data_IF_355858965209
#
_entry.id   IF_355858965209
#
_cell.length_a   1.000
_cell.length_b   1.000
_cell.length_c   1.000
_cell.angle_alpha   90.00
_cell.angle_beta   90.00
_cell.angle_gamma   90.00
#
_symmetry.space_group_name_H-M   'P 1'
#
loop_
_entity.id
_entity.type
_entity.pdbx_description
1 polymer ?
#
# COMPACT_ATOMS: atom_id res chain seq x y z
N UNK A 1 -16.11 1.97 -6.90
CA UNK A 1 -14.51 2.17 -7.88
C UNK A 1 -14.70 0.82 -8.52
N UNK A 2 -14.51 1.16 -10.49
CA UNK A 2 -14.05 0.53 -11.27
C UNK A 2 -12.47 -0.13 -10.76
N UNK A 3 -12.01 -1.40 -11.07
CA UNK A 3 -10.47 -2.01 -11.59
C UNK A 3 -10.47 -2.46 -12.88
N UNK A 4 -9.89 -1.76 -13.68
CA UNK A 4 -9.29 -2.48 -15.16
C UNK A 4 -7.69 -2.99 -14.71
N UNK A 5 -7.54 -4.49 -15.34
CA UNK A 5 -6.40 -5.19 -15.22
C UNK A 5 -5.90 -5.04 -16.41
N UNK A 6 -4.63 -4.54 -16.55
CA UNK A 6 -4.26 -4.59 -18.18
C UNK A 6 -4.39 -3.64 -19.01
N UNK A 7 -3.75 -3.35 -19.67
CA UNK A 7 -4.42 -2.40 -21.10
C UNK A 7 -4.99 -2.83 -21.77
N UNK A 8 -5.13 -3.91 -21.82
CA UNK A 8 -5.94 -4.93 -23.06
C UNK A 8 -7.65 -5.58 -22.52
N UNK A 9 -7.86 -5.14 -21.36
CA UNK A 9 -8.94 -4.86 -21.00
C UNK A 9 -9.59 -3.63 -20.85
N UNK A 10 -9.14 -2.42 -21.48
CA UNK A 10 -9.70 -1.10 -21.82
C UNK A 10 -10.58 -1.56 -22.97
N UNK A 11 -11.92 -0.84 -22.88
CA UNK A 11 -12.78 -0.82 -23.55
C UNK A 11 -13.17 0.47 -23.95
N UNK A 12 -14.17 0.34 -25.13
CA UNK A 12 -14.72 1.93 -25.62
C UNK A 12 -15.31 2.66 -24.47
N UNK A 13 -16.31 2.21 -23.51
CA UNK A 13 -16.92 2.75 -22.10
C UNK A 13 -15.77 3.18 -21.83
N UNK A 14 -14.77 3.11 -21.55
CA UNK A 14 -14.04 3.91 -20.51
C UNK A 14 -13.06 4.93 -21.21
N UNK A 15 -13.64 5.47 -22.66
CA UNK A 15 -13.00 6.73 -23.11
C UNK A 15 -13.96 7.60 -22.50
N UNK A 16 -12.99 8.86 -22.46
CA UNK A 16 -13.13 9.77 -21.40
C UNK A 16 -12.65 9.74 -19.98
N UNK A 17 -11.75 10.40 -19.42
CA UNK A 17 -11.58 10.41 -17.85
C UNK A 17 -10.38 11.39 -17.79
N UNK A 18 -10.06 11.75 -16.44
CA UNK A 18 -9.65 12.30 -15.88
C UNK A 18 -8.50 11.96 -14.78
N UNK A 19 -7.41 11.82 -15.45
CA UNK A 19 -6.69 10.78 -14.99
C UNK A 19 -5.25 11.24 -14.28
N UNK A 20 -4.75 10.81 -13.14
CA UNK A 20 -3.46 10.56 -12.52
C UNK A 20 -2.59 9.52 -12.72
N UNK A 21 -1.42 9.61 -13.15
CA UNK A 21 -0.61 8.37 -12.95
C UNK A 21 0.53 8.58 -11.68
N UNK A 22 0.92 7.09 -11.00
CA UNK A 22 1.79 7.09 -9.94
C UNK A 22 1.63 5.72 -9.15
N UNK A 23 2.83 5.65 -8.14
CA UNK A 23 2.81 4.60 -7.42
C UNK A 23 1.66 4.74 -6.43
N UNK A 24 1.76 5.93 -5.82
CA UNK A 24 0.75 5.81 -4.75
C UNK A 24 0.96 4.80 -3.80
N UNK A 25 1.86 4.78 -3.19
CA UNK A 25 2.72 3.89 -2.08
C UNK A 25 2.67 4.65 -0.92
N UNK A 26 1.42 3.56 -0.06
CA UNK A 26 1.21 3.95 0.94
C UNK A 26 -0.14 5.26 1.14
N UNK A 27 -0.31 5.42 0.15
CA UNK A 27 -1.31 6.74 -0.25
C UNK A 27 -1.44 7.85 1.19
N UNK A 28 0.11 8.11 1.19
CA UNK A 28 0.08 9.29 1.94
C UNK A 28 -0.51 10.41 2.02
N UNK A 29 -0.34 11.61 3.02
CA UNK A 29 -1.51 12.57 2.99
C UNK A 29 -1.00 13.15 1.65
N UNK A 30 0.48 13.48 1.52
CA UNK A 30 0.93 14.29 -0.41
C UNK A 30 0.77 13.60 -1.34
N UNK A 31 -0.04 12.30 -1.29
CA UNK A 31 -1.01 11.65 -2.11
C UNK A 31 -2.59 11.90 -2.12
N UNK A 32 -2.82 12.14 -1.22
CA UNK A 32 -4.29 12.12 -0.55
C UNK A 32 -4.49 13.85 -1.62
N UNK A 33 -3.73 14.62 -1.45
CA UNK A 33 -3.92 16.22 -1.75
C UNK A 33 -3.85 15.99 -3.20
N UNK A 34 -2.99 15.35 -4.11
CA UNK A 34 -3.18 14.98 -5.30
C UNK A 34 -4.40 14.34 -6.02
N UNK A 35 -5.00 13.64 -4.93
CA UNK A 35 -5.76 12.88 -5.56
C UNK A 35 -7.15 13.75 -5.43
N UNK A 36 -7.03 14.52 -4.39
CA UNK A 36 -8.50 15.50 -4.14
C UNK A 36 -8.50 16.30 -5.12
N UNK A 37 -7.51 16.93 -5.58
CA UNK A 37 -7.10 17.50 -6.89
C UNK A 37 -7.84 17.20 -8.29
N UNK A 38 -7.23 15.80 -8.53
CA UNK A 38 -7.76 14.93 -9.30
C UNK A 38 -9.58 14.62 -9.31
N UNK A 39 -10.25 14.59 -8.36
CA UNK A 39 -11.39 14.46 -8.13
C UNK A 39 -12.37 16.34 -8.30
N UNK A 40 -11.63 17.15 -7.84
CA UNK A 40 -11.84 18.45 -8.23
C UNK A 40 -11.87 18.92 -9.88
N UNK A 41 -11.26 18.25 -10.49
CA UNK A 41 -10.84 18.71 -11.86
C UNK A 41 -12.31 17.34 -12.42
N UNK A 42 -12.03 16.05 -12.38
CA UNK A 42 -13.16 15.12 -12.73
C UNK A 42 -14.69 15.85 -12.54
N UNK A 43 -14.97 16.34 -11.07
CA UNK A 43 -15.89 16.86 -11.16
C UNK A 43 -16.54 18.30 -12.43
N UNK A 44 -15.17 18.96 -12.39
CA UNK A 44 -15.47 20.20 -13.18
C UNK A 44 -15.69 19.86 -14.38
N UNK A 45 -15.07 18.35 -14.98
CA UNK A 45 -15.02 17.83 -16.24
C UNK A 45 -16.15 17.08 -16.70
N UNK A 46 -17.24 16.64 -15.75
CA UNK A 46 -17.85 16.03 -15.39
C UNK A 46 -17.75 14.38 -16.20
N UNK A 47 -16.31 14.15 -15.91
CA UNK A 47 -15.84 12.75 -16.37
C UNK A 47 -15.59 11.70 -15.25
N UNK A 48 -15.19 10.44 -15.03
CA UNK A 48 -14.64 9.92 -13.89
C UNK A 48 -12.92 9.91 -13.46
N UNK A 49 -13.26 10.51 -12.48
CA UNK A 49 -11.85 10.25 -11.47
C UNK A 49 -11.08 9.40 -11.96
N UNK A 50 -10.16 8.75 -12.29
CA UNK A 50 -9.31 8.03 -12.66
C UNK A 50 -7.60 7.77 -12.21
N UNK A 51 -7.14 6.65 -11.63
CA UNK A 51 -6.24 6.43 -11.47
C UNK A 51 -5.21 5.15 -12.00
N UNK A 52 -4.29 5.57 -12.57
CA UNK A 52 -3.08 4.86 -13.21
C UNK A 52 -1.98 4.25 -12.20
N UNK A 53 -2.21 2.82 -11.88
CA UNK A 53 -0.64 2.24 -11.30
C UNK A 53 -0.14 1.66 -12.14
N UNK A 54 1.20 0.97 -11.39
CA UNK A 54 1.74 -0.06 -12.00
C UNK A 54 1.86 -1.43 -11.15
N UNK A 55 1.89 -2.75 -11.74
CA UNK A 55 1.75 -3.80 -11.05
C UNK A 55 2.83 -4.91 -11.52
N UNK A 56 4.25 -5.06 -11.19
CA UNK A 56 5.21 -4.55 -9.79
C UNK A 56 4.96 -3.32 -10.07
N UNK A 57 5.70 -2.43 -9.28
CA UNK A 57 5.98 -0.89 -9.06
C UNK A 57 7.55 -1.13 -9.79
N UNK A 58 7.82 0.01 -10.84
CA UNK A 58 8.75 0.41 -11.90
C UNK A 58 10.00 -0.42 -11.00
N UNK A 59 10.11 0.55 -9.58
CA UNK A 59 11.37 0.30 -9.13
C UNK A 59 11.52 -1.53 -8.84
N UNK A 60 10.47 -1.64 -8.25
CA UNK A 60 10.79 -3.10 -7.77
C UNK A 60 10.97 -4.09 -8.93
N UNK A 61 10.54 -3.52 -10.29
CA UNK A 61 11.06 -4.30 -11.54
C UNK A 61 12.20 -4.06 -11.69
N UNK A 62 12.93 -3.39 -11.29
CA UNK A 62 14.36 -3.02 -11.79
C UNK A 62 15.58 -3.24 -10.62
N UNK A 63 14.89 -2.76 -9.62
CA UNK A 63 15.77 -3.51 -8.15
C UNK A 63 15.74 -4.91 -7.95
N UNK A 64 14.56 -5.83 -8.65
CA UNK A 64 14.42 -7.11 -8.08
C UNK A 64 15.00 -7.17 -6.26
N UNK A 65 15.84 -7.76 -6.21
CA UNK A 65 15.56 -7.70 -4.63
C UNK A 65 16.06 -6.79 -3.87
N UNK A 66 16.41 -5.61 -4.42
CA UNK A 66 17.20 -4.41 -3.69
C UNK A 66 15.94 -3.58 -3.61
N UNK A 67 14.50 -3.82 -3.83
CA UNK A 67 13.58 -3.28 -3.85
C UNK A 67 12.92 -2.42 -2.63
N UNK A 68 13.08 -1.70 -1.96
CA UNK A 68 12.49 -0.81 -1.21
C UNK A 68 11.62 -1.38 -0.81
N UNK A 69 11.01 -1.68 0.88
CA UNK A 69 9.84 -2.01 1.35
C UNK A 69 8.60 -1.70 1.11
N UNK A 70 7.89 -2.09 0.37
CA UNK A 70 6.30 -1.51 -0.31
C UNK A 70 5.83 -1.27 1.11
N UNK A 71 4.84 -0.36 1.34
CA UNK A 71 4.31 0.32 2.32
C UNK A 71 2.46 -0.18 2.35
N UNK A 72 2.10 -0.21 1.37
CA UNK A 72 0.87 -0.79 0.77
C UNK A 72 0.39 -2.14 -0.24
N UNK A 73 0.25 -2.90 0.04
CA UNK A 73 0.16 -3.66 -1.21
C UNK A 73 -1.07 -3.31 -2.06
N UNK A 74 -1.60 -3.98 -3.40
CA UNK A 74 -2.74 -3.64 -4.10
C UNK A 74 -3.44 -3.71 -3.73
N UNK A 75 -4.39 -4.33 -3.08
CA UNK A 75 -5.63 -4.69 -2.39
C UNK A 75 -5.79 -3.35 -1.18
N UNK A 76 -4.81 -2.98 -0.31
CA UNK A 76 -4.29 -2.32 0.90
C UNK A 76 -4.78 -1.00 -0.46
N UNK A 77 -4.11 -0.34 -1.08
CA UNK A 77 -3.81 0.84 -1.95
C UNK A 77 -5.16 1.11 -2.62
N UNK A 78 -6.06 -0.23 -3.16
CA UNK A 78 -7.00 0.08 -3.82
C UNK A 78 -8.04 0.57 -2.88
N UNK A 79 -8.08 -0.36 -1.23
CA UNK A 79 -9.12 0.54 -0.31
C UNK A 79 -9.28 1.69 0.22
N UNK A 80 -7.88 2.04 0.02
CA UNK A 80 -7.31 3.75 0.36
C UNK A 80 -7.50 4.81 -0.69
N UNK A 81 -7.40 4.17 -2.23
CA UNK A 81 -8.09 4.98 -3.21
C UNK A 81 -10.17 5.01 -3.29
N UNK A 82 -10.28 3.53 -2.73
CA UNK A 82 -12.00 3.39 -3.00
C UNK A 82 -12.41 4.85 -1.78
N UNK A 83 -12.39 4.60 -0.40
CA UNK A 83 -12.04 5.88 0.71
C UNK A 83 -12.59 6.81 0.40
N UNK A 84 -11.27 7.35 -0.53
CA UNK A 84 -11.00 8.96 -0.93
C UNK A 84 -11.77 8.83 -2.34
N UNK A 85 -12.63 8.08 -2.66
CA UNK A 85 -13.51 8.21 -3.46
C UNK A 85 -13.40 8.32 -5.13
N UNK A 86 -12.21 7.72 -5.49
CA UNK A 86 -11.86 7.67 -6.58
C UNK A 86 -12.86 6.06 -7.27
N UNK A 87 -13.08 6.80 -8.45
CA UNK A 87 -14.11 6.13 -9.30
C UNK A 87 -13.72 5.00 -10.10
N UNK A 88 -12.43 4.89 -10.84
CA UNK A 88 -11.54 4.10 -11.45
C UNK A 88 -10.02 4.01 -11.32
N UNK A 89 -9.79 2.82 -11.40
CA UNK A 89 -8.66 2.50 -11.02
C UNK A 89 -7.80 1.21 -12.65
N UNK A 90 -7.19 1.58 -13.35
CA UNK A 90 -5.93 1.25 -14.53
C UNK A 90 -5.06 0.53 -13.72
N UNK A 91 -4.81 -0.94 -12.94
CA UNK A 91 -3.67 -1.62 -12.87
C UNK A 91 -3.14 -1.71 -14.48
N UNK A 92 -1.66 -1.33 -14.49
CA UNK A 92 -1.00 -1.52 -15.51
C UNK A 92 0.23 -2.93 -15.22
N UNK A 93 0.02 -4.28 -15.97
CA UNK A 93 1.02 -5.19 -15.69
C UNK A 93 2.65 -4.20 -15.72
N UNK A 94 3.59 -3.92 -14.78
CA UNK A 94 4.67 -2.95 -15.39
C UNK A 94 5.86 -4.20 -15.95
N UNK A 95 5.73 -4.94 -17.19
CA UNK A 95 6.87 -6.00 -17.34
C UNK A 95 7.91 -5.04 -18.61
N UNK A 96 8.75 -6.32 -19.16
CA UNK A 96 9.75 -5.63 -20.18
C UNK A 96 9.27 -5.52 -21.42
N UNK A 97 7.88 -5.58 -21.96
CA UNK A 97 7.33 -5.34 -22.85
C UNK A 97 6.76 -3.76 -22.94
N UNK A 98 6.18 -3.19 -21.58
CA UNK A 98 5.79 -2.06 -21.34
C UNK A 98 7.04 -1.47 -20.87
N UNK A 99 7.80 -1.61 -19.97
CA UNK A 99 9.31 -1.05 -20.34
C UNK A 99 10.08 -0.20 -21.27
N UNK A 100 10.21 -1.49 -22.59
CA UNK A 100 10.21 -0.84 -23.92
C UNK A 100 9.54 -0.24 -24.62
N UNK A 101 7.78 0.05 -24.04
CA UNK A 101 7.24 1.01 -24.94
C UNK A 101 8.18 2.14 -25.37
N UNK A 102 7.73 2.75 -26.20
CA UNK A 102 8.38 4.98 -26.42
C UNK A 102 7.78 5.33 -25.91
N UNK A 103 7.46 6.40 -25.41
CA UNK A 103 7.03 7.65 -24.50
C UNK A 103 5.88 8.03 -25.77
N UNK A 104 6.18 8.47 -27.18
CA UNK A 104 5.46 8.81 -27.64
C UNK A 104 4.13 8.01 -27.79
N UNK A 105 4.29 6.79 -28.20
CA UNK A 105 3.33 5.21 -28.07
C UNK A 105 2.53 5.21 -26.93
N UNK A 106 2.98 5.39 -26.11
CA UNK A 106 2.16 5.61 -24.44
C UNK A 106 1.64 6.69 -24.61
N UNK A 107 1.63 7.51 -24.96
CA UNK A 107 0.81 9.02 -24.90
C UNK A 107 -0.65 8.60 -26.28
N UNK A 108 -0.18 8.46 -27.13
CA UNK A 108 -0.57 8.72 -28.25
C UNK A 108 -1.75 7.48 -28.19
N UNK A 109 -1.11 6.25 -27.99
CA UNK A 109 -2.05 4.60 -28.19
C UNK A 109 -3.16 4.56 -27.11
N UNK A 110 -2.19 4.69 -25.73
CA UNK A 110 -2.84 4.65 -24.44
C UNK A 110 -3.80 5.92 -23.96
N UNK A 111 -3.01 7.46 -23.95
CA UNK A 111 -3.68 8.05 -22.94
C UNK A 111 -4.58 8.95 -23.69
N UNK A 112 -4.58 8.68 -25.29
CA UNK A 112 -5.06 10.03 -26.25
C UNK A 112 -6.19 8.79 -26.75
N UNK A 113 -6.12 7.58 -27.57
CA UNK A 113 -6.80 6.93 -28.54
C UNK A 113 -7.65 5.73 -27.68
N UNK A 114 -7.23 5.51 -26.58
CA UNK A 114 -7.96 4.33 -25.74
C UNK A 114 -8.71 5.09 -24.71
N UNK A 115 -8.02 5.85 -23.90
CA UNK A 115 -8.64 6.30 -22.65
C UNK A 115 -9.07 7.92 -23.30
N UNK A 116 -9.01 8.44 -24.14
CA UNK A 116 -9.16 9.84 -24.52
C UNK A 116 -9.34 10.65 -22.90
N UNK A 117 -8.54 10.67 -22.53
CA UNK A 117 -8.04 11.86 -21.67
C UNK A 117 -8.03 13.31 -21.42
N UNK A 118 -9.30 13.63 -20.80
CA UNK A 118 -9.43 15.24 -20.99
C UNK A 118 -8.27 16.13 -20.08
N UNK A 119 -8.12 15.66 -18.77
CA UNK A 119 -7.44 16.33 -18.05
C UNK A 119 -6.15 15.09 -17.22
N UNK A 120 -4.66 15.32 -17.86
CA UNK A 120 -3.82 14.41 -16.59
C UNK A 120 -2.76 15.70 -15.71
N UNK A 121 -3.16 14.30 -14.30
CA UNK A 121 -2.21 15.78 -13.05
C UNK A 121 -0.70 13.84 -13.25
N UNK A 122 -0.01 14.91 -13.24
CA UNK A 122 1.21 14.04 -13.04
C UNK A 122 2.52 14.65 -11.77
N UNK A 123 3.86 14.15 -11.72
CA UNK A 123 4.89 14.69 -10.53
C UNK A 123 5.72 15.55 -11.80
N UNK A 124 6.25 16.81 -11.82
CA UNK A 124 7.36 16.88 -12.46
C UNK A 124 8.50 16.43 -12.75
N UNK A 125 8.52 15.43 -11.68
CA UNK A 125 9.65 14.78 -11.88
C UNK A 125 9.67 12.96 -12.45
N UNK A 126 8.13 12.82 -12.96
CA UNK A 126 7.74 11.71 -13.39
C UNK A 126 8.37 11.47 -14.86
N UNK A 127 8.79 10.29 -15.28
CA UNK A 127 9.44 10.04 -16.29
C UNK A 127 8.75 8.12 -16.87
N UNK A 128 8.82 8.83 -18.53
CA UNK A 128 7.98 7.86 -18.93
C UNK A 128 8.57 6.75 -19.95
N UNK A 129 8.42 5.98 -20.11
CA UNK A 129 8.36 4.99 -22.00
C UNK A 129 9.97 4.48 -21.95
N UNK A 130 10.27 4.35 -22.09
CA UNK A 130 11.60 3.36 -22.50
C UNK A 130 12.74 4.36 -22.34
N UNK A 131 13.78 3.76 -21.65
CA UNK A 131 14.79 4.42 -20.73
C UNK A 131 14.09 6.08 -20.36
N UNK A 132 13.37 6.07 -20.10
CA UNK A 132 12.69 7.94 -19.04
C UNK A 132 12.83 8.85 -20.19
N UNK A 133 12.65 8.35 -21.41
CA UNK A 133 12.59 9.55 -22.71
C UNK A 133 11.65 10.18 -22.34
N UNK A 134 10.32 10.04 -21.96
CA UNK A 134 9.27 11.00 -21.80
C UNK A 134 9.17 11.16 -20.61
N UNK A 135 8.51 12.77 -20.37
CA UNK A 135 8.60 13.49 -19.59
C UNK A 135 7.65 14.35 -19.65
N UNK A 136 6.90 15.69 -18.72
CA UNK A 136 5.85 16.65 -18.13
C UNK A 136 6.24 16.98 -19.75
N UNK A 137 6.60 17.56 -20.61
CA UNK A 137 6.78 18.36 -22.14
C UNK A 137 6.40 17.94 -22.56
N UNK A 138 6.93 16.79 -22.83
CA UNK A 138 6.31 15.92 -23.92
C UNK A 138 4.82 15.40 -23.87
N UNK A 139 4.53 15.42 -22.52
CA UNK A 139 3.13 15.39 -22.00
C UNK A 139 2.07 16.02 -22.65
N UNK A 140 2.92 17.77 -22.39
CA UNK A 140 2.12 19.18 -22.44
C UNK A 140 2.41 18.93 -23.92
N UNK A 141 2.84 18.88 -24.96
CA UNK A 141 3.25 19.02 -26.10
C UNK A 141 2.24 18.30 -27.05
N UNK A 142 2.08 17.09 -26.69
CA UNK A 142 1.34 15.77 -27.56
C UNK A 142 0.07 16.19 -26.84
N UNK A 143 -0.16 16.87 -25.75
CA UNK A 143 -1.78 16.84 -25.02
C UNK A 143 -2.73 17.84 -25.74
N UNK A 144 -1.67 19.03 -25.83
CA UNK A 144 -1.94 20.34 -26.66
C UNK A 144 -2.98 20.53 -27.87
N UNK A 145 -1.86 19.09 -28.61
CA UNK A 145 -2.47 19.21 -29.95
C UNK A 145 -3.77 18.64 -30.34
N UNK A 146 -4.69 17.75 -29.24
CA UNK A 146 -5.67 16.74 -28.76
C UNK A 146 -6.57 17.28 -27.78
N UNK A 147 -6.56 18.88 -27.16
CA UNK A 147 -6.96 19.46 -25.73
C UNK A 147 -6.98 18.21 -24.83
N UNK A 148 -5.98 17.68 -24.42
CA UNK A 148 -5.70 16.94 -23.02
C UNK A 148 -4.64 18.59 -22.40
N UNK A 149 -5.32 18.73 -21.13
CA UNK A 149 -4.72 19.49 -20.59
C UNK A 149 -3.77 18.56 -19.55
N UNK A 150 -2.56 18.81 -18.85
CA UNK A 150 -1.40 18.51 -18.15
C UNK A 150 -1.52 19.47 -17.07
N UNK A 151 -1.47 19.15 -15.82
CA UNK A 151 -1.03 19.62 -14.90
C UNK A 151 -0.37 19.22 -13.90
N UNK A 152 0.57 19.77 -13.20
CA UNK A 152 1.99 18.95 -12.04
C UNK A 152 0.70 18.86 -10.45
N UNK A 153 1.35 18.04 -10.27
CA UNK A 153 0.75 17.72 -8.58
C UNK A 153 1.51 18.54 -7.70
N UNK A 154 2.71 19.54 -7.92
CA UNK A 154 2.59 20.70 -7.18
C UNK A 154 2.00 21.81 -6.88
N UNK A 155 1.20 21.69 -7.85
CA UNK A 155 -0.16 22.89 -7.94
C UNK A 155 -1.05 22.27 -6.53
N UNK A 156 -0.91 20.62 -6.25
CA UNK A 156 -1.56 20.43 -5.47
C UNK A 156 -1.45 20.59 -3.92
N UNK A 157 0.29 20.54 -3.79
CA UNK A 157 0.86 20.65 -2.58
C UNK A 157 0.71 20.98 -1.47
N UNK A 158 -0.05 22.68 -1.96
CA UNK A 158 0.88 23.83 -1.02
C UNK A 158 0.29 23.78 1.04
N UNK A 159 -0.16 22.76 1.64
CA UNK A 159 -0.73 22.37 2.70
C UNK A 159 -0.32 21.90 3.64
N UNK A 160 1.08 21.19 3.02
CA UNK A 160 1.36 19.76 4.27
C UNK A 160 3.05 19.28 3.83
N UNK A 161 3.93 19.92 4.78
CA UNK A 161 5.06 19.53 4.61
C UNK A 161 6.25 18.46 3.85
N UNK A 162 6.53 18.19 3.19
CA UNK A 162 7.51 17.07 2.75
C UNK A 162 7.53 16.09 3.28
N UNK A 163 6.16 15.22 3.04
CA UNK A 163 5.63 13.62 3.39
C UNK A 163 6.12 13.01 2.03
N UNK A 164 6.90 11.85 2.19
CA UNK A 164 7.43 10.92 1.09
C UNK A 164 7.34 9.74 1.33
N UNK A 165 7.16 8.37 0.42
CA UNK A 165 7.29 7.36 0.82
C UNK A 165 8.60 7.04 1.59
N UNK A 166 9.61 7.69 1.16
CA UNK A 166 10.62 7.05 1.90
C UNK A 166 10.32 7.64 3.08
N UNK A 167 10.46 8.82 3.75
CA UNK A 167 10.63 9.32 5.37
C UNK A 167 9.63 8.38 6.56
N UNK A 168 7.92 8.01 5.44
CA UNK A 168 7.28 6.95 5.99
C UNK A 168 8.17 5.33 6.38
N UNK A 169 8.90 4.96 5.24
CA UNK A 169 9.68 3.91 5.73
C UNK A 169 10.55 4.26 6.82
N UNK A 170 11.66 5.19 6.56
CA UNK A 170 12.31 5.60 8.10
C UNK A 170 11.75 5.62 9.14
N UNK A 171 10.57 5.89 9.23
CA UNK A 171 9.58 6.37 10.53
C UNK A 171 9.49 4.68 10.85
N UNK A 172 8.61 4.04 9.99
CA UNK A 172 8.32 2.40 10.17
C UNK A 172 9.51 1.42 10.97
N UNK A 173 10.45 1.37 9.88
CA UNK A 173 11.56 0.68 10.58
C UNK A 173 12.47 1.09 11.83
N UNK A 174 12.33 2.48 12.56
CA UNK A 174 12.69 3.00 13.49
C UNK A 174 11.39 2.39 14.33
N UNK A 175 10.34 2.23 13.94
CA UNK A 175 8.89 1.80 15.11
C UNK A 175 8.50 2.87 15.02
N UNK A 176 8.52 4.30 14.89
CA UNK A 176 7.99 5.70 14.98
C UNK A 176 6.76 5.10 14.08
N UNK A 177 5.63 4.80 15.34
CA UNK A 177 4.10 4.60 14.60
C UNK A 177 3.74 6.26 14.39
N UNK A 178 4.08 6.75 15.55
CA UNK A 178 3.18 8.18 15.57
C UNK A 178 3.66 8.90 14.37
N UNK A 179 4.54 9.38 13.68
CA UNK A 179 5.30 10.00 12.79
C UNK A 179 4.34 9.37 11.47
N UNK A 180 4.53 8.12 11.30
CA UNK A 180 4.48 7.07 10.47
C UNK A 180 3.05 7.45 10.46
N UNK A 181 2.22 7.62 11.55
CA UNK A 181 0.33 8.20 11.36
C UNK A 181 0.32 9.09 10.77
N UNK A 182 1.19 10.29 11.62
CA UNK A 182 0.90 11.73 11.05
C UNK A 182 1.00 11.86 9.72
N UNK A 183 2.33 11.01 8.29
CA UNK A 183 2.60 11.36 7.32
C UNK A 183 0.90 10.78 6.31
N UNK A 184 0.93 9.19 7.18
CA UNK A 184 0.05 8.70 6.31
C UNK A 184 -1.49 9.73 6.37
N UNK A 185 -1.86 10.41 7.64
CA UNK A 185 -3.27 10.20 7.79
C UNK A 185 -3.93 9.05 8.66
N UNK A 186 -3.12 8.16 8.27
CA UNK A 186 -4.06 6.95 9.40
C UNK A 186 -3.34 6.08 9.69
N UNK A 187 -3.72 5.30 10.61
CA UNK A 187 -2.97 4.04 11.16
C UNK A 187 -1.76 3.24 9.85
N UNK A 188 -0.94 2.63 10.12
CA UNK A 188 -0.37 1.86 9.55
C UNK A 188 -0.73 0.81 9.60
N UNK A 189 -1.42 -0.11 8.47
CA UNK A 189 -1.76 -1.70 8.14
C UNK A 189 -1.34 -2.57 7.55
N UNK A 190 -1.87 -3.72 8.18
CA UNK A 190 -1.57 -5.01 7.21
C UNK A 190 -2.50 -6.06 6.75
N UNK A 191 -3.25 -6.31 5.49
CA UNK A 191 -4.06 -6.88 5.20
C UNK A 191 -3.24 -8.37 4.95
N UNK A 192 -4.11 -9.55 5.51
CA UNK A 192 -3.94 -10.80 4.24
C UNK A 192 -4.82 -11.75 5.09
N UNK A 193 -5.07 -12.97 4.30
CA UNK A 193 -5.79 -13.88 4.50
C UNK A 193 -4.99 -14.93 5.76
N UNK A 194 -5.90 -15.50 6.75
CA UNK A 194 -5.55 -16.06 7.99
C UNK A 194 -4.58 -17.47 7.43
N UNK A 195 -3.62 -17.53 7.72
CA UNK A 195 -3.02 -19.16 6.68
C UNK A 195 -3.31 -20.32 8.26
N UNK A 196 -2.91 -21.29 7.98
CA UNK A 196 -2.01 -22.55 8.96
C UNK A 196 -1.05 -22.10 9.30
N UNK A 197 -0.69 -21.83 10.65
CA UNK A 197 0.54 -21.50 11.19
C UNK A 197 1.16 -22.85 11.79
N UNK A 198 2.34 -22.52 12.65
CA UNK A 198 3.24 -24.52 13.09
C UNK A 198 2.56 -24.68 13.91
N UNK A 199 1.88 -23.92 14.72
CA UNK A 199 0.32 -24.32 15.49
C UNK A 199 1.42 -24.24 17.16
N UNK A 200 2.52 -24.32 17.43
CA UNK A 200 3.50 -24.02 18.57
C UNK A 200 3.26 -23.37 19.20
N UNK A 201 2.09 -22.18 19.24
CA UNK A 201 1.49 -21.31 19.98
C UNK A 201 -0.09 -21.58 21.02
N UNK A 202 -0.12 -22.93 20.12
CA UNK A 202 -1.26 -23.47 20.76
C UNK A 202 -1.35 -24.05 22.19
N UNK A 203 -0.16 -24.94 22.14
CA UNK A 203 0.34 -25.59 23.63
C UNK A 203 0.89 -24.89 24.61
N UNK A 204 0.74 -23.68 23.87
CA UNK A 204 1.08 -22.53 25.20
C UNK A 204 -0.05 -21.46 25.46
N UNK A 205 -1.07 -22.26 25.17
CA UNK A 205 -2.47 -21.69 24.69
C UNK A 205 -2.87 -20.25 24.15
N UNK A 206 -1.94 -19.56 23.57
CA UNK A 206 -1.65 -18.76 22.79
C UNK A 206 -2.40 -19.05 21.55
N UNK A 207 -3.62 -18.88 21.10
CA UNK A 207 -4.00 -19.57 19.54
C UNK A 207 -3.25 -18.11 18.81
N UNK A 208 -3.17 -18.07 17.64
CA UNK A 208 -2.14 -17.32 16.83
C UNK A 208 -3.10 -17.40 15.73
N UNK A 209 -3.04 -16.02 15.24
CA UNK A 209 -3.77 -15.84 13.71
C UNK A 209 -2.46 -15.25 12.70
N UNK A 210 -2.21 -15.87 11.51
CA UNK A 210 -0.92 -16.19 10.90
C UNK A 210 -1.48 -15.15 9.50
N UNK A 211 -0.78 -14.43 9.19
CA UNK A 211 -0.71 -13.73 7.96
C UNK A 211 0.38 -13.88 7.04
N UNK A 212 0.57 -14.51 5.89
CA UNK A 212 1.98 -14.01 5.36
C UNK A 212 2.03 -12.99 4.21
N UNK A 213 2.65 -12.30 4.72
CA UNK A 213 3.22 -10.92 4.00
C UNK A 213 3.49 -11.19 2.77
N UNK A 214 4.06 -12.30 2.40
CA UNK A 214 4.52 -11.99 0.77
C UNK A 214 5.10 -11.09 0.20
N UNK A 215 6.28 -10.82 1.01
CA UNK A 215 6.94 -9.24 0.19
C UNK A 215 8.52 -9.81 0.86
N UNK A 216 9.34 -9.74 0.14
CA UNK A 216 10.96 -9.90 0.74
C UNK A 216 11.27 -8.88 1.80
N UNK A 217 10.76 -7.53 2.14
CA UNK A 217 11.25 -6.88 2.60
C UNK A 217 10.01 -6.09 3.16
N UNK A 218 10.29 -6.29 4.53
CA UNK A 218 8.92 -5.58 5.33
C UNK A 218 8.81 -4.15 6.06
N UNK A 219 8.03 -3.44 6.09
CA UNK A 219 8.41 -1.46 6.26
C UNK A 219 8.75 -1.33 7.71
N UNK A 220 8.56 -3.25 8.56
CA UNK A 220 8.11 -2.80 10.26
C UNK A 220 8.95 -4.29 10.58
N UNK A 221 9.44 -3.90 11.42
CA UNK A 221 9.90 -5.76 12.21
C UNK A 221 9.48 -5.69 14.03
N UNK A 222 9.05 -6.41 14.99
CA UNK A 222 8.90 -6.30 16.14
C UNK A 222 7.22 -6.75 16.74
N UNK A 223 7.11 -6.43 18.00
CA UNK A 223 6.05 -6.71 18.46
C UNK A 223 4.88 -5.52 19.07
N UNK A 224 3.84 -5.29 18.68
CA UNK A 224 3.12 -4.19 18.65
C UNK A 224 1.55 -4.69 19.00
N UNK A 225 0.87 -3.54 19.97
CA UNK A 225 -0.30 -3.83 19.78
C UNK A 225 -1.19 -3.42 18.91
N UNK A 226 -2.00 -4.17 18.67
CA UNK A 226 -2.80 -3.69 17.35
C UNK A 226 -4.45 -3.97 17.59
N UNK A 227 -4.90 -3.35 16.75
CA UNK A 227 -6.18 -3.44 16.40
C UNK A 227 -6.54 -4.16 15.71
N UNK A 228 -7.71 -5.01 15.14
CA UNK A 228 -7.58 -5.95 14.19
C UNK A 228 -9.42 -6.08 13.71
N UNK A 229 -9.47 -5.49 12.29
CA UNK A 229 -10.67 -6.27 11.64
C UNK A 229 -10.98 -7.28 10.95
N UNK A 230 -11.94 -8.04 11.42
CA UNK A 230 -11.86 -9.51 11.34
C UNK A 230 -13.19 -10.02 11.28
N UNK A 231 -14.04 -11.04 10.68
CA UNK A 231 -15.68 -11.66 10.20
C UNK A 231 -16.68 -10.43 10.57
N UNK A 232 -16.29 -8.97 10.38
CA UNK A 232 -17.40 -7.35 10.36
C UNK A 232 -16.79 -7.16 12.20
N UNK A 233 -16.14 -7.93 12.54
CA UNK A 233 -15.92 -7.52 14.39
C UNK A 233 -14.44 -6.64 14.65
N UNK A 234 -14.35 -5.70 15.43
CA UNK A 234 -12.99 -5.16 15.86
C UNK A 234 -12.67 -5.92 17.27
N UNK A 235 -11.41 -6.59 17.02
CA UNK A 235 -10.78 -7.01 18.00
C UNK A 235 -9.56 -6.45 18.93
N UNK A 236 -9.25 -6.77 19.20
CA UNK A 236 -7.02 -6.23 20.36
C UNK A 236 -7.16 -7.42 19.92
N UNK A 237 -5.17 -7.12 20.31
CA UNK A 237 -4.24 -8.13 20.45
C UNK A 237 -3.17 -7.43 20.21
N UNK A 238 -2.22 -8.79 20.17
CA UNK A 238 -0.61 -8.54 19.86
C UNK A 238 -0.09 -9.31 18.97
N UNK A 239 0.73 -8.50 18.09
CA UNK A 239 1.05 -8.51 16.88
C UNK A 239 2.59 -9.22 16.58
N UNK A 240 3.07 -10.38 16.21
CA UNK A 240 5.17 -10.20 15.87
C UNK A 240 5.18 -10.35 14.73
N UNK A 241 5.69 -9.17 14.02
CA UNK A 241 6.17 -9.15 12.55
C UNK A 241 7.64 -9.47 12.64
N UNK A 242 7.91 -10.74 12.14
CA UNK A 242 9.24 -10.96 12.28
C UNK A 242 9.18 -11.77 10.38
N UNK A 243 11.17 -12.05 10.69
CA UNK A 243 11.14 -13.19 9.68
C UNK A 243 11.41 -14.38 10.15
N UNK A 244 10.95 -15.59 9.41
CA UNK A 244 11.12 -16.71 9.58
C UNK A 244 11.95 -17.44 9.22
N UNK A 245 13.26 -18.18 9.03
CA UNK A 245 14.24 -18.95 8.22
C UNK A 245 13.07 -20.12 7.74
N UNK A 246 13.10 -20.28 6.75
CA UNK A 246 12.65 -21.70 5.86
C UNK A 246 13.62 -21.86 4.89
N UNK A 247 13.13 -23.61 4.70
CA UNK A 247 14.11 -24.17 3.69
C UNK A 247 14.57 -23.18 2.42
N UNK A 248 13.63 -22.96 1.89
CA UNK A 248 13.77 -21.73 0.82
C UNK A 248 14.11 -20.12 0.75
N UNK A 249 14.71 -19.96 2.35
CA UNK A 249 14.84 -18.75 2.29
C UNK A 249 13.98 -18.15 3.64
N UNK A 250 13.90 -16.61 3.73
CA UNK A 250 13.33 -16.32 4.79
C UNK A 250 11.83 -15.71 4.63
N UNK A 251 10.87 -15.96 5.56
CA UNK A 251 9.36 -15.72 5.21
C UNK A 251 8.82 -14.56 6.54
N UNK A 252 8.83 -13.42 5.33
CA UNK A 252 8.24 -12.07 6.60
C UNK A 252 6.74 -12.84 6.73
N UNK A 253 6.23 -13.35 8.23
CA UNK A 253 4.86 -13.38 8.82
C UNK A 253 4.71 -12.29 9.76
N UNK A 254 3.19 -11.73 9.66
CA UNK A 254 2.58 -10.97 10.68
C UNK A 254 1.84 -12.55 12.36
N UNK A 255 1.70 -12.69 12.87
CA UNK A 255 1.42 -13.79 13.97
C UNK A 255 0.73 -12.91 14.98
N UNK A 256 -0.69 -12.93 15.06
CA UNK A 256 -1.77 -12.05 15.68
C UNK A 256 -2.30 -12.61 16.92
N UNK A 257 -2.10 -12.94 18.30
CA UNK A 257 -2.98 -13.30 19.40
C UNK A 257 -3.63 -12.13 19.37
N UNK A 258 -5.44 -12.56 19.28
CA UNK A 258 -6.14 -11.85 19.14
C UNK A 258 -7.14 -12.29 20.68
N UNK A 259 -7.45 -10.90 21.10
CA UNK A 259 -8.01 -11.02 22.95
C UNK A 259 -9.55 -12.17 22.66
N UNK A 260 -9.62 -12.25 23.48
CA UNK A 260 -11.54 -12.90 23.67
C UNK A 260 -11.89 -13.40 22.99
N UNK A 261 -10.59 -13.91 21.85
CA UNK A 261 -11.54 -13.97 20.38
C UNK A 261 -11.28 -15.55 19.76
N UNK A 262 -12.31 -16.76 20.28
CA UNK A 262 -12.27 -18.57 20.28
C UNK A 262 -12.57 -18.91 19.00
N UNK A 263 -13.05 -17.89 17.88
CA UNK A 263 -13.52 -18.57 16.74
C UNK A 263 -12.30 -19.19 15.62
N UNK A 264 -13.00 -20.17 14.87
CA UNK A 264 -12.19 -20.22 13.56
C UNK A 264 -12.02 -19.08 12.14
N UNK A 265 -10.76 -19.07 12.13
CA UNK A 265 -10.76 -17.58 11.06
C UNK A 265 -9.56 -18.01 9.82
N UNK A 266 -9.61 -19.63 9.49
CA UNK A 266 -8.89 -19.62 8.55
C UNK A 266 -9.66 -19.36 7.60
N UNK A 267 -8.43 -19.03 6.19
CA UNK A 267 -9.01 -18.62 5.33
C UNK A 267 -9.62 -16.78 5.21
N UNK A 268 -9.93 -16.84 6.58
CA UNK A 268 -10.88 -15.15 6.43
C UNK A 268 -9.72 -14.15 6.33
N UNK A 269 -10.26 -12.84 5.55
CA UNK A 269 -9.09 -12.08 5.28
C UNK A 269 -9.45 -10.97 6.84
N UNK A 270 -8.09 -10.48 7.08
CA UNK A 270 -8.44 -9.84 8.74
C UNK A 270 -7.07 -8.69 8.05
N UNK A 271 -7.73 -7.43 8.44
CA UNK A 271 -7.03 -6.21 8.34
C UNK A 271 -6.46 -5.77 9.64
N UNK A 272 -5.27 -5.91 10.07
CA UNK A 272 -4.57 -5.23 11.08
C UNK A 272 -3.57 -3.75 11.36
N UNK A 273 -4.10 -3.43 12.31
CA UNK A 273 -3.40 -1.81 12.18
C UNK A 273 -2.91 -1.81 13.26
N UNK A 274 -1.55 -1.13 13.36
CA UNK A 274 -0.50 -1.04 14.00
C UNK A 274 -0.96 0.01 14.86
N UNK A 275 -1.12 -0.07 16.09
CA UNK A 275 -1.60 0.83 16.98
C UNK A 275 0.28 1.65 18.13
N UNK A 276 0.76 0.53 18.75
CA UNK A 276 1.95 0.55 19.49
C UNK A 276 2.81 0.00 19.15
N UNK A 277 3.92 0.23 18.96
CA UNK A 277 5.39 -0.67 19.17
C UNK A 277 5.60 -0.70 20.24
N UNK A 278 5.60 -2.68 21.13
CA UNK A 278 5.43 -2.58 22.62
C UNK A 278 7.28 -2.82 22.48
N UNK A 279 7.92 -3.58 21.74
CA UNK A 279 9.29 -3.57 21.63
C UNK A 279 9.94 -4.70 20.17
N UNK A 280 10.90 -4.68 19.86
CA UNK A 280 11.94 -5.36 19.03
C UNK A 280 11.94 -6.41 19.35
N UNK A 281 11.73 -7.71 18.22
CA UNK A 281 12.25 -9.22 18.26
C UNK A 281 13.42 -9.49 19.19
N UNK A 282 12.86 -10.98 20.23
CA UNK A 282 13.92 -11.31 20.88
C UNK A 282 14.15 -12.63 20.63
N UNK A 283 15.56 -13.44 20.83
CA UNK A 283 15.36 -14.89 20.33
C UNK A 283 15.58 -15.14 22.14
N UNK A 284 14.86 -16.32 22.74
CA UNK A 284 14.51 -16.77 23.67
C UNK A 284 15.38 -18.56 23.84
N UNK A 285 15.85 -18.31 24.72
CA UNK A 285 16.93 -19.51 25.17
C UNK A 285 16.01 -21.11 25.72
N UNK A 286 14.97 -20.39 26.01
CA UNK A 286 13.75 -21.40 27.21
C UNK A 286 12.18 -20.92 27.20
N UNK A 287 11.41 -22.00 27.00
CA UNK A 287 9.89 -21.94 26.97
C UNK A 287 9.41 -20.98 27.43
N UNK A 288 9.90 -20.99 29.06
CA UNK A 288 9.34 -20.16 30.17
C UNK A 288 9.71 -18.84 30.03
N UNK A 289 10.98 -18.56 28.99
CA UNK A 289 10.94 -17.10 28.95
C UNK A 289 10.32 -16.66 27.89
N UNK A 290 10.08 -17.21 27.32
CA UNK A 290 9.22 -16.85 25.90
C UNK A 290 7.74 -16.66 26.58
N UNK A 291 6.91 -17.58 27.41
CA UNK A 291 5.74 -17.59 27.88
C UNK A 291 5.91 -16.68 28.77
N UNK A 292 6.54 -16.33 30.06
CA UNK A 292 6.79 -14.79 30.15
C UNK A 292 6.82 -13.78 29.57
N UNK A 293 7.45 -13.50 28.51
CA UNK A 293 7.43 -11.93 27.90
C UNK A 293 6.12 -11.99 26.69
N UNK A 294 5.63 -13.37 26.54
CA UNK A 294 4.87 -12.88 26.22
C UNK A 294 3.44 -12.45 26.59
N UNK A 295 3.56 -12.76 27.97
CA UNK A 295 2.47 -12.20 29.33
C UNK A 295 2.39 -10.57 29.40
N UNK A 296 3.79 -10.02 29.38
CA UNK A 296 4.10 -9.08 30.07
C UNK A 296 3.66 -8.35 28.41
N UNK A 297 3.86 -8.68 27.16
CA UNK A 297 3.65 -7.84 25.60
C UNK A 297 1.91 -8.05 25.56
N UNK A 298 1.27 -9.10 26.50
CA UNK A 298 -0.30 -9.28 26.43
C UNK A 298 -0.78 -7.86 27.86
N UNK A 299 -0.02 -7.84 28.70
CA UNK A 299 -0.85 -6.80 29.55
C UNK A 299 -0.40 -5.06 29.20
N UNK A 300 0.97 -5.21 28.62
CA UNK A 300 1.35 -3.75 27.86
C UNK A 300 0.16 -3.36 26.87
N UNK A 301 -0.02 -4.28 25.83
CA UNK A 301 -1.03 -3.91 24.81
C UNK A 301 -2.01 -4.42 25.65
N UNK A 302 -2.74 -4.60 26.81
CA UNK A 302 -4.36 -4.66 27.14
C UNK A 302 -4.13 -2.93 28.16
N UNK A 303 -3.15 -2.43 28.54
CA UNK A 303 -2.84 -1.41 29.00
C UNK A 303 -3.11 -0.50 27.96
N UNK A 304 -2.41 -0.52 26.75
CA UNK A 304 -2.63 0.49 25.79
C UNK A 304 -4.34 0.74 25.43
N UNK A 305 -5.13 -0.41 25.69
CA UNK A 305 -6.62 -0.03 24.60
C UNK A 305 -7.26 -0.14 26.58
N UNK A 306 -6.75 0.42 27.40
CA UNK A 306 -7.86 0.72 28.43
C UNK A 306 -8.68 -1.23 28.53
N UNK A 307 -7.46 -2.26 28.26
CA UNK A 307 -8.51 -3.22 28.52
C UNK A 307 -8.15 -3.82 29.91
N UNK A 308 -8.65 -4.48 30.99
CA UNK A 308 -8.69 -5.13 32.08
C UNK A 308 -8.15 -6.30 32.05
#
# INVERSE_FOLDING_TARGET
MELIRGIHNIRPQHFGCVLTIGNFDGVHLGHAAVLKGLLADAKENNLPSTVMLFEPQPQEFFAKNNAPARLTRLRDKLRLLSNLGIERVICISFNQAFANMHAEQFVSDILIKKLGVKALTVGDDFRFGKQRQGNFSLLATMGTQVGMSVKSTASFRQLNARVSSTLIREALAEGDLVSAKVMLGHNYAISGRVIHGWKKGRELGFRTANIALKRQVCPVNGVFAVQVMIAGKKVFGVANIGNKPTFNGTRALLEVHLFDFAQDIYGQFMHVELIEKLRNEKKFETLTQLTAQIATDVAAAKQCFGLN
#
